data_IF_328084271559
#
_entry.id   IF_328084271559
#
_cell.length_a   1.000
_cell.length_b   1.000
_cell.length_c   1.000
_cell.angle_alpha   90.00
_cell.angle_beta   90.00
_cell.angle_gamma   90.00
#
_symmetry.space_group_name_H-M   'P 1'
#
loop_
_entity.id
_entity.type
_entity.pdbx_description
1 polymer ?
#
# COMPACT_ATOMS: atom_id res chain seq x y z
N UNK A 1 2.77 13.79 -0.43
CA UNK A 1 2.16 12.74 -0.29
C UNK A 1 2.39 11.91 0.92
N UNK A 2 0.90 11.83 1.58
CA UNK A 2 0.52 11.07 2.28
C UNK A 2 0.85 9.69 2.58
N UNK A 3 1.49 8.75 4.04
CA UNK A 3 2.00 7.80 3.65
C UNK A 3 1.05 6.58 4.09
N UNK A 4 1.03 5.51 4.22
CA UNK A 4 -0.04 4.28 4.39
C UNK A 4 -0.11 4.43 6.41
N UNK A 5 1.23 4.73 6.70
CA UNK A 5 1.36 4.80 8.58
C UNK A 5 0.96 6.30 9.08
N UNK A 6 1.18 7.25 7.93
CA UNK A 6 0.13 8.72 8.77
C UNK A 6 -1.05 8.56 8.48
N UNK A 7 -1.51 7.93 7.76
CA UNK A 7 -2.94 7.88 7.17
C UNK A 7 -3.97 6.70 8.46
N UNK A 8 -3.12 5.76 8.82
CA UNK A 8 -4.01 5.06 9.84
C UNK A 8 -3.41 5.73 11.42
N UNK A 9 -2.65 6.53 11.46
CA UNK A 9 -2.18 7.96 12.58
C UNK A 9 -3.52 8.24 12.68
N UNK A 10 -3.93 9.09 11.27
CA UNK A 10 -4.94 10.19 11.15
C UNK A 10 -6.23 9.37 11.88
N UNK A 11 -6.45 8.70 10.96
CA UNK A 11 -7.75 8.06 11.21
C UNK A 11 -7.82 7.35 12.87
N UNK A 12 -7.21 7.06 13.38
CA UNK A 12 -7.02 6.36 14.63
C UNK A 12 -7.28 7.83 15.76
N UNK A 13 -6.46 8.72 15.23
CA UNK A 13 -6.74 9.84 16.32
C UNK A 13 -8.23 10.47 15.86
N UNK A 14 -8.41 10.41 14.86
CA UNK A 14 -10.03 10.79 14.46
C UNK A 14 -11.04 10.02 15.62
N UNK A 15 -10.20 9.06 15.59
CA UNK A 15 -11.56 8.30 16.41
C UNK A 15 -11.63 8.17 18.12
N UNK A 16 -10.18 8.91 18.59
CA UNK A 16 -9.87 8.81 19.53
C UNK A 16 -9.00 7.64 20.77
N UNK A 17 -8.72 6.95 19.46
CA UNK A 17 -8.24 5.76 19.86
C UNK A 17 -6.57 5.94 20.25
N UNK A 18 -6.11 5.69 21.63
CA UNK A 18 -4.93 5.05 21.87
C UNK A 18 -3.75 4.65 21.25
N UNK A 19 -2.77 4.91 20.87
CA UNK A 19 -1.86 3.58 20.43
C UNK A 19 -1.75 1.98 21.05
N UNK A 20 -2.12 2.00 22.54
CA UNK A 20 -2.44 0.59 23.11
C UNK A 20 -3.48 0.50 23.08
N UNK A 21 -4.66 1.11 22.96
CA UNK A 21 -5.73 0.66 22.51
C UNK A 21 -6.41 0.04 21.09
N UNK A 22 -5.63 0.35 20.08
CA UNK A 22 -5.69 0.17 18.92
C UNK A 22 -4.95 -1.27 18.84
N UNK A 23 -3.74 -1.23 19.31
CA UNK A 23 -2.96 -2.57 19.41
C UNK A 23 -3.57 -3.64 19.60
N UNK A 24 -4.50 -3.55 20.80
CA UNK A 24 -5.27 -4.58 21.71
C UNK A 24 -6.20 -5.09 20.91
N UNK A 25 -7.09 -3.89 20.05
CA UNK A 25 -8.43 -4.33 19.59
C UNK A 25 -7.50 -5.02 18.08
N UNK A 26 -6.24 -4.55 17.75
CA UNK A 26 -5.83 -5.20 16.75
C UNK A 26 -4.96 -6.47 16.66
N UNK A 27 -4.97 -7.35 18.20
CA UNK A 27 -4.58 -7.96 18.80
C UNK A 27 -2.39 -8.24 18.01
N UNK A 28 -1.97 -7.16 18.09
CA UNK A 28 -0.66 -6.45 18.00
C UNK A 28 -0.04 -6.34 18.96
N UNK A 29 1.57 -6.04 19.29
CA UNK A 29 2.04 -5.22 19.79
C UNK A 29 2.01 -3.55 19.80
N UNK A 30 1.76 -2.77 20.56
CA UNK A 30 1.88 -1.52 20.41
C UNK A 30 2.94 -0.85 19.58
N UNK A 31 4.19 -1.66 20.46
CA UNK A 31 5.42 -1.62 19.45
C UNK A 31 5.54 -1.48 17.97
N UNK A 32 4.75 -2.54 17.58
CA UNK A 32 4.37 -2.87 16.41
C UNK A 32 4.07 -2.30 15.89
N UNK A 33 2.70 -1.86 16.12
CA UNK A 33 1.38 -0.70 15.34
C UNK A 33 1.98 0.87 15.35
N UNK A 34 3.03 0.86 16.02
CA UNK A 34 4.26 2.34 16.32
C UNK A 34 4.81 2.21 14.82
N UNK A 35 5.50 0.80 14.86
CA UNK A 35 6.59 1.14 13.72
C UNK A 35 5.75 1.05 12.28
N UNK A 36 4.58 0.25 12.19
CA UNK A 36 3.37 0.80 11.19
C UNK A 36 3.33 2.10 10.37
N UNK A 37 3.35 3.08 11.91
CA UNK A 37 2.84 4.39 11.82
C UNK A 37 4.13 5.08 11.55
N UNK A 38 5.02 5.11 11.67
CA UNK A 38 6.22 5.35 11.52
C UNK A 38 6.85 5.05 10.04
N UNK A 39 6.32 4.01 9.53
CA UNK A 39 6.43 3.36 8.03
C UNK A 39 8.13 2.36 8.66
N UNK A 40 8.18 2.40 9.61
CA UNK A 40 9.47 0.99 9.66
C UNK A 40 9.18 -0.10 9.39
N UNK A 41 7.73 -0.95 9.42
CA UNK A 41 7.20 -1.56 9.04
C UNK A 41 5.98 -1.76 8.38
N UNK A 42 5.71 -2.66 7.33
CA UNK A 42 4.31 -2.76 6.43
C UNK A 42 3.44 -3.71 7.38
N UNK A 43 1.86 -3.36 7.31
CA UNK A 43 1.29 -4.35 7.40
C UNK A 43 0.93 -5.86 6.46
N UNK A 44 0.97 -7.14 6.92
CA UNK A 44 0.27 -8.16 5.95
C UNK A 44 -1.25 -7.86 5.64
N UNK A 45 -1.50 -8.42 4.76
CA UNK A 45 -2.35 -8.52 4.07
C UNK A 45 -3.83 -8.68 5.65
N UNK A 46 -3.43 -9.52 6.16
CA UNK A 46 -4.37 -9.77 7.36
C UNK A 46 -4.81 -8.69 8.50
N UNK A 47 -3.54 -7.94 9.11
CA UNK A 47 -3.56 -7.12 9.66
C UNK A 47 -4.01 -5.59 9.34
N UNK A 48 -3.83 -5.73 7.57
CA UNK A 48 -4.30 -5.02 7.19
C UNK A 48 -5.94 -4.52 7.18
N UNK A 49 -6.67 -5.91 6.76
CA UNK A 49 -7.94 -5.95 7.13
C UNK A 49 -7.94 -5.37 8.24
N UNK A 50 -7.76 -6.05 9.14
CA UNK A 50 -8.01 -5.42 11.11
C UNK A 50 -7.67 -4.18 10.72
N UNK A 51 -6.78 -3.55 10.84
CA UNK A 51 -6.92 -2.31 10.75
C UNK A 51 -7.78 -1.33 9.87
N UNK A 52 -8.39 -1.58 8.82
CA UNK A 52 -9.17 -1.01 7.93
C UNK A 52 -10.60 -1.36 8.44
N UNK A 53 -10.71 -2.37 9.33
CA UNK A 53 -11.92 -2.73 10.29
C UNK A 53 -12.29 -2.20 11.18
N UNK A 54 -11.22 -1.91 12.12
CA UNK A 54 -11.30 -0.85 13.54
C UNK A 54 -11.40 0.81 12.92
N UNK A 55 -11.20 0.76 11.76
CA UNK A 55 -10.72 2.56 11.77
C UNK A 55 -11.96 2.78 10.45
N UNK A 56 -12.74 2.09 10.12
CA UNK A 56 -13.85 2.29 9.12
C UNK A 56 -13.48 2.71 8.14
N UNK A 57 -12.33 2.37 7.25
CA UNK A 57 -11.69 2.31 6.72
C UNK A 57 -11.80 1.47 5.44
N UNK A 58 -11.35 1.11 3.71
CA UNK A 58 -11.66 -0.32 2.83
C UNK A 58 -10.05 -0.06 2.82
N UNK A 59 -10.34 -1.43 2.35
CA UNK A 59 -8.80 -2.31 2.52
C UNK A 59 -8.26 -1.12 0.64
N UNK A 60 -8.84 -1.32 0.35
CA UNK A 60 -8.52 -0.77 -1.08
C UNK A 60 -7.88 0.50 -0.96
N UNK A 61 -8.80 1.32 -0.22
CA UNK A 61 -8.56 2.46 0.33
C UNK A 61 -6.71 2.94 0.84
N UNK A 62 -6.68 2.39 1.71
CA UNK A 62 -5.26 1.76 2.74
C UNK A 62 -4.14 1.49 1.52
N UNK A 63 -4.69 0.31 0.74
CA UNK A 63 -3.29 0.04 0.17
C UNK A 63 -3.00 0.90 -1.18
N UNK A 64 -4.04 2.04 -1.11
CA UNK A 64 -3.74 2.68 -2.39
C UNK A 64 -2.29 4.30 -1.62
N UNK A 65 -2.00 4.30 0.15
CA UNK A 65 -1.63 4.57 0.47
C UNK A 65 -0.20 3.90 0.39
N UNK A 66 0.54 3.01 0.26
CA UNK A 66 0.65 2.09 0.40
C UNK A 66 1.86 1.91 -1.03
N UNK A 67 3.65 2.32 -0.67
CA UNK A 67 4.25 2.78 -1.67
C UNK A 67 5.00 1.20 -1.97
N UNK A 68 4.99 0.34 -1.31
CA UNK A 68 5.78 -1.03 -2.38
C UNK A 68 5.09 -1.50 -3.18
N UNK A 69 6.02 -1.89 -4.18
CA UNK A 69 5.50 -2.34 -5.37
C UNK A 69 5.01 -3.89 -5.21
N UNK A 70 3.62 -4.04 -5.65
CA UNK A 70 3.09 -5.01 -6.00
C UNK A 70 4.07 -6.58 -6.43
N UNK A 71 4.93 -6.68 -5.77
CA UNK A 71 5.78 -7.95 -6.32
C UNK A 71 5.29 -8.96 -6.80
N UNK A 72 4.42 -9.80 -6.35
CA UNK A 72 3.46 -11.02 -6.35
C UNK A 72 2.52 -11.38 -7.62
N UNK A 73 2.18 -9.95 -7.42
CA UNK A 73 1.01 -9.61 -8.63
C UNK A 73 1.91 -9.54 -10.09
N UNK A 74 2.93 -8.62 -10.03
CA UNK A 74 3.89 -8.74 -10.90
C UNK A 74 4.74 -9.91 -11.36
N UNK A 75 5.06 -11.03 -10.44
CA UNK A 75 5.61 -11.93 -10.94
C UNK A 75 4.39 -12.67 -11.55
N UNK A 76 3.26 -12.75 -11.26
CA UNK A 76 2.13 -13.63 -11.67
C UNK A 76 2.19 -13.34 -13.33
N UNK A 77 1.78 -11.92 -13.28
CA UNK A 77 1.57 -11.38 -14.78
C UNK A 77 2.79 -11.87 -15.48
N UNK A 78 4.00 -11.53 -15.04
CA UNK A 78 5.44 -11.58 -16.00
C UNK A 78 5.33 -13.41 -16.27
N UNK A 79 4.45 -14.41 -15.32
CA UNK A 79 4.89 -15.63 -15.47
C UNK A 79 4.04 -16.10 -16.56
N UNK A 80 2.72 -15.48 -16.95
CA UNK A 80 2.15 -15.66 -17.52
C UNK A 80 1.55 -14.71 -19.00
N UNK A 81 2.65 -13.92 -18.43
CA UNK A 81 3.44 -13.30 -20.42
C UNK A 81 4.14 -12.53 -20.02
N UNK A 82 5.15 -13.42 -21.01
CA UNK A 82 6.87 -13.32 -20.80
C UNK A 82 6.77 -11.67 -21.50
N UNK A 83 6.27 -11.21 -21.97
CA UNK A 83 6.65 -9.64 -23.05
C UNK A 83 6.66 -8.96 -21.96
N UNK A 84 5.65 -8.88 -21.22
CA UNK A 84 5.31 -8.01 -19.18
C UNK A 84 6.88 -7.71 -18.79
N UNK A 85 7.34 -8.69 -18.49
CA UNK A 85 9.01 -9.09 -18.26
C UNK A 85 9.56 -8.08 -19.31
N UNK A 86 9.68 -8.36 -20.25
CA UNK A 86 10.31 -7.87 -20.95
C UNK A 86 10.29 -5.77 -20.74
N UNK A 87 8.83 -5.89 -20.63
CA UNK A 87 8.96 -4.72 -20.99
C UNK A 87 8.49 -3.59 -19.16
N UNK A 88 8.85 -4.76 -18.36
CA UNK A 88 9.48 -4.15 -17.16
C UNK A 88 10.76 -3.95 -17.12
N UNK A 89 11.59 -4.57 -17.27
CA UNK A 89 12.87 -4.54 -17.32
C UNK A 89 12.83 -3.40 -19.00
N UNK A 90 12.31 -3.21 -19.74
CA UNK A 90 13.01 -1.47 -20.03
C UNK A 90 12.30 -0.24 -19.57
N UNK A 91 11.25 -0.61 -18.70
CA UNK A 91 11.20 0.78 -17.99
C UNK A 91 12.06 1.35 -17.08
N UNK A 92 12.96 0.00 -16.65
CA UNK A 92 13.86 -0.01 -15.56
C UNK A 92 15.46 0.76 -16.22
N UNK A 93 15.93 0.11 -17.63
CA UNK A 93 16.71 0.12 -18.15
C UNK A 93 16.53 1.75 -19.24
N UNK A 94 15.51 2.01 -19.34
CA UNK A 94 15.42 3.51 -19.90
C UNK A 94 14.93 4.56 -18.55
N UNK A 95 15.07 4.48 -17.08
CA UNK A 95 15.18 5.20 -16.23
C UNK A 95 13.74 5.60 -16.39
N UNK A 96 12.32 5.33 -16.64
CA UNK A 96 11.34 6.08 -16.70
C UNK A 96 11.06 6.52 -15.50
N UNK A 97 10.58 7.90 -15.48
CA UNK A 97 10.29 8.68 -14.73
C UNK A 97 8.56 8.52 -14.61
N UNK A 98 8.43 8.25 -13.24
CA UNK A 98 7.25 8.06 -12.24
C UNK A 98 6.19 8.88 -13.06
N UNK A 99 6.07 9.80 -13.45
CA UNK A 99 5.36 11.14 -13.61
C UNK A 99 4.84 10.61 -15.38
N UNK A 100 5.86 9.82 -16.40
CA UNK A 100 5.47 9.77 -17.47
C UNK A 100 4.90 8.34 -17.47
N UNK A 101 5.35 7.67 -16.10
CA UNK A 101 4.70 6.65 -16.47
C UNK A 101 2.69 6.41 -15.95
N UNK A 102 2.73 7.12 -15.04
CA UNK A 102 1.52 7.75 -14.65
C UNK A 102 0.70 8.33 -16.05
N UNK A 103 1.53 9.28 -16.50
CA UNK A 103 0.60 9.56 -18.04
C UNK A 103 0.71 9.06 -18.45
N UNK A 104 1.18 7.98 -18.98
CA UNK A 104 1.05 6.72 -19.90
C UNK A 104 0.34 5.80 -19.22
N UNK A 105 -0.10 5.36 -18.64
CA UNK A 105 -1.27 4.84 -17.88
C UNK A 105 -2.21 5.99 -17.62
N UNK A 106 -2.51 6.71 -17.88
CA UNK A 106 -4.00 7.92 -18.10
C UNK A 106 -4.55 7.55 -19.43
N UNK A 107 -3.66 7.49 -20.02
CA UNK A 107 -4.20 7.07 -22.02
C UNK A 107 -4.58 5.57 -22.00
N UNK A 108 -4.47 5.16 -21.43
CA UNK A 108 -4.85 3.45 -21.03
C UNK A 108 -6.32 3.48 -19.86
N UNK A 109 -6.16 4.21 -19.33
CA UNK A 109 -7.20 4.24 -18.27
C UNK A 109 -8.72 4.81 -19.36
N UNK A 110 -8.41 5.75 -19.92
CA UNK A 110 -9.26 6.46 -21.10
C UNK A 110 -9.75 5.51 -22.18
N UNK A 111 -9.36 4.78 -22.12
CA UNK A 111 -9.46 3.88 -23.54
C UNK A 111 -10.73 2.57 -22.79
N UNK A 112 -10.63 2.40 -21.29
CA UNK A 112 -11.30 1.47 -20.73
C UNK A 112 -12.59 1.59 -20.49
#
# INVERSE_FOLDING_TARGET
MKTLGERIRELREEKDLSLRESAKKLNVSAAFLSDIELGRRFPSDDVLARIAKLLGESVDKLKSYDTRPPMEELKRMTASNPLMGVALRRVVEKNVDATQLIDLLKKVEKKS
#
